data_IF_627733759837
#
_entry.id   IF_627733759837
#
_cell.length_a   1.000
_cell.length_b   1.000
_cell.length_c   1.000
_cell.angle_alpha   90.00
_cell.angle_beta   90.00
_cell.angle_gamma   90.00
#
_symmetry.space_group_name_H-M   'P 1'
#
loop_
_entity.id
_entity.type
_entity.pdbx_description
1 polymer ?
#
# COMPACT_ATOMS: atom_id res chain seq x y z
N UNK A 1 16.60 -25.56 9.23
CA UNK A 1 16.00 -25.49 7.71
C UNK A 1 16.55 -24.38 6.70
N UNK A 2 17.78 -22.91 7.38
CA UNK A 2 18.36 -22.51 6.67
C UNK A 2 19.78 -22.97 6.11
N UNK A 3 20.78 -23.85 6.66
CA UNK A 3 21.43 -24.69 6.70
C UNK A 3 20.92 -25.36 4.89
N UNK A 4 20.03 -25.98 4.93
CA UNK A 4 19.37 -26.64 4.20
C UNK A 4 19.33 -25.49 3.06
N UNK A 5 18.42 -24.61 2.80
CA UNK A 5 18.59 -24.14 1.74
C UNK A 5 19.58 -22.87 1.13
N UNK A 6 20.85 -23.08 2.28
CA UNK A 6 21.89 -22.65 1.56
C UNK A 6 23.01 -23.49 1.07
N UNK A 7 22.51 -24.42 1.45
CA UNK A 7 23.11 -25.74 0.60
C UNK A 7 22.08 -25.78 -0.93
N UNK A 8 21.20 -25.66 -0.99
CA UNK A 8 19.92 -25.83 -1.80
C UNK A 8 20.88 -24.09 -2.92
N UNK A 9 20.73 -23.35 -2.27
CA UNK A 9 20.79 -22.05 -3.42
C UNK A 9 22.55 -22.29 -3.97
N UNK A 10 23.51 -23.00 -3.12
CA UNK A 10 24.64 -23.07 -3.49
C UNK A 10 24.67 -24.69 -4.92
N UNK A 11 24.31 -25.54 -4.79
CA UNK A 11 24.19 -26.56 -5.39
C UNK A 11 23.23 -26.57 -6.35
N UNK A 12 22.00 -26.22 -6.68
CA UNK A 12 20.51 -26.07 -7.50
C UNK A 12 20.45 -24.71 -7.42
N UNK A 13 20.86 -23.54 -7.89
CA UNK A 13 20.48 -22.31 -8.31
C UNK A 13 19.17 -22.01 -9.25
N UNK A 14 19.05 -22.99 -10.11
CA UNK A 14 17.70 -23.51 -10.77
C UNK A 14 16.51 -23.63 -10.03
N UNK A 15 16.65 -24.35 -9.06
CA UNK A 15 15.45 -24.83 -8.24
C UNK A 15 14.80 -23.60 -7.66
N UNK A 16 15.74 -22.86 -6.98
CA UNK A 16 14.77 -21.30 -6.62
C UNK A 16 14.03 -20.57 -7.69
N UNK A 17 14.91 -20.32 -8.74
CA UNK A 17 14.02 -19.75 -9.85
C UNK A 17 13.10 -20.67 -10.58
N UNK A 18 13.23 -21.46 -10.74
CA UNK A 18 11.80 -22.57 -10.68
C UNK A 18 10.56 -22.76 -9.36
N UNK A 19 11.05 -22.41 -8.55
CA UNK A 19 10.41 -22.17 -7.52
C UNK A 19 9.45 -20.86 -7.37
N UNK A 20 10.39 -20.03 -7.34
CA UNK A 20 9.56 -18.47 -7.66
C UNK A 20 8.34 -18.18 -8.48
N UNK A 21 9.10 -18.95 -9.64
CA UNK A 21 8.20 -18.78 -11.04
C UNK A 21 6.94 -19.63 -10.77
N UNK A 22 6.88 -20.92 -10.08
CA UNK A 22 5.74 -21.10 -9.53
C UNK A 22 4.98 -20.80 -8.77
N UNK A 23 5.89 -20.65 -7.62
CA UNK A 23 4.80 -19.25 -6.41
C UNK A 23 3.92 -18.53 -6.86
N UNK A 24 5.01 -17.79 -7.93
CA UNK A 24 3.98 -16.33 -8.70
C UNK A 24 3.36 -16.61 -9.67
N UNK A 25 2.87 -17.43 -10.31
CA UNK A 25 2.14 -18.47 -10.67
C UNK A 25 0.40 -18.29 -10.04
N UNK A 26 1.26 -19.34 -8.81
CA UNK A 26 -0.35 -19.82 -7.68
C UNK A 26 -0.33 -18.39 -7.40
N UNK A 27 0.25 -17.30 -6.74
CA UNK A 27 -0.32 -16.50 -6.06
C UNK A 27 -1.28 -15.79 -6.97
N UNK A 28 -0.97 -15.81 -8.12
CA UNK A 28 -1.32 -14.79 -9.13
C UNK A 28 -2.91 -15.56 -9.47
N UNK A 29 -2.74 -16.56 -9.03
CA UNK A 29 -3.83 -17.71 -9.97
C UNK A 29 -4.87 -17.26 -8.73
N UNK A 30 -4.68 -17.53 -7.78
CA UNK A 30 -5.35 -17.28 -6.16
C UNK A 30 -6.04 -16.01 -5.91
N UNK A 31 -5.32 -15.16 -6.93
CA UNK A 31 -5.95 -13.58 -6.64
C UNK A 31 -6.71 -12.96 -7.20
N UNK A 32 -6.49 -13.88 -8.58
CA UNK A 32 -7.13 -13.55 -9.60
C UNK A 32 -8.14 -14.17 -10.75
N UNK A 33 -8.44 -15.61 -9.04
CA UNK A 33 -9.68 -16.74 -10.44
C UNK A 33 -11.18 -16.82 -10.39
N UNK A 34 -11.42 -17.05 -11.07
CA UNK A 34 -10.60 -17.62 -12.34
C UNK A 34 -10.33 -16.92 -13.67
N UNK A 35 -8.91 -16.91 -14.12
CA UNK A 35 -8.06 -16.41 -14.66
C UNK A 35 -7.24 -16.82 -16.26
N UNK A 36 -7.43 -16.32 -16.93
CA UNK A 36 -7.35 -17.23 -18.45
C UNK A 36 -5.48 -16.76 -18.83
N UNK A 37 -5.11 -17.98 -19.50
CA UNK A 37 -3.71 -18.36 -20.03
C UNK A 37 -2.90 -16.78 -20.27
N UNK A 38 -3.58 -16.06 -21.51
CA UNK A 38 -2.97 -15.03 -21.63
C UNK A 38 -3.05 -13.79 -20.69
N UNK A 39 -3.87 -13.58 -20.30
CA UNK A 39 -3.76 -13.05 -18.88
C UNK A 39 -2.71 -12.80 -17.80
N UNK A 40 -2.69 -14.28 -17.64
CA UNK A 40 -1.39 -14.23 -16.34
C UNK A 40 0.00 -14.74 -17.48
N UNK A 41 0.13 -14.81 -18.52
CA UNK A 41 1.50 -14.77 -19.35
C UNK A 41 1.61 -13.27 -19.23
N UNK A 42 1.01 -12.45 -19.16
CA UNK A 42 1.42 -11.21 -19.39
C UNK A 42 1.37 -10.51 -18.31
N UNK A 43 0.62 -10.62 -17.03
CA UNK A 43 0.77 -10.25 -15.77
C UNK A 43 2.36 -10.77 -15.42
N UNK A 44 2.63 -11.77 -15.45
CA UNK A 44 4.09 -12.79 -15.09
C UNK A 44 4.94 -12.30 -16.31
N UNK A 45 5.07 -11.08 -16.57
CA UNK A 45 6.04 -11.33 -18.05
C UNK A 45 6.48 -12.56 -18.45
N UNK A 46 5.55 -13.79 -19.40
CA UNK A 46 5.86 -15.32 -19.10
C UNK A 46 5.45 -15.09 -20.69
N UNK A 47 6.36 -15.69 -21.85
CA UNK A 47 6.00 -16.67 -22.68
C UNK A 47 4.55 -17.33 -22.67
N UNK A 48 3.66 -17.40 -23.80
CA UNK A 48 2.70 -18.36 -23.32
C UNK A 48 3.19 -19.75 -23.29
N UNK A 49 4.43 -20.05 -23.96
CA UNK A 49 4.68 -21.27 -24.11
C UNK A 49 5.47 -21.46 -23.10
N UNK A 50 6.32 -21.09 -22.12
CA UNK A 50 6.66 -20.95 -20.78
C UNK A 50 5.62 -21.22 -19.98
N UNK A 51 4.50 -20.35 -19.46
CA UNK A 51 3.36 -20.74 -18.76
C UNK A 51 2.49 -22.22 -19.23
N UNK A 52 2.37 -22.29 -20.43
CA UNK A 52 1.91 -23.34 -20.67
C UNK A 52 2.53 -24.57 -20.06
N UNK A 53 3.61 -24.81 -20.19
CA UNK A 53 4.64 -25.57 -19.49
C UNK A 53 4.52 -25.92 -18.15
N UNK A 54 4.49 -25.05 -17.10
CA UNK A 54 3.90 -24.75 -16.07
C UNK A 54 3.19 -24.79 -15.25
N UNK A 55 1.80 -24.34 -16.35
CA UNK A 55 0.62 -24.78 -15.27
C UNK A 55 -0.06 -26.10 -15.78
N UNK A 56 1.10 -26.53 -16.55
CA UNK A 56 0.76 -28.18 -17.62
C UNK A 56 0.80 -29.47 -16.29
N UNK A 57 2.71 -28.72 -16.04
CA UNK A 57 3.03 -29.10 -14.73
C UNK A 57 2.16 -28.99 -13.43
N UNK A 58 1.84 -27.94 -13.22
CA UNK A 58 0.82 -27.82 -11.66
C UNK A 58 -0.33 -28.30 -11.73
N UNK A 59 -0.91 -28.82 -13.13
CA UNK A 59 -2.07 -29.36 -12.80
C UNK A 59 -1.50 -30.41 -13.00
N UNK A 60 -0.44 -31.27 -13.28
CA UNK A 60 -0.67 -32.90 -13.05
C UNK A 60 -0.29 -33.05 -11.92
N UNK A 61 0.63 -31.77 -10.97
CA UNK A 61 0.10 -32.26 -9.81
C UNK A 61 -0.74 -31.84 -8.67
N UNK A 62 -1.82 -31.51 -9.43
CA UNK A 62 -3.02 -31.09 -8.59
C UNK A 62 -3.19 -30.26 -8.20
N UNK A 63 -2.61 -29.34 -8.00
CA UNK A 63 -2.46 -27.88 -7.52
C UNK A 63 -3.39 -26.75 -8.52
N UNK A 64 -3.75 -27.31 -9.75
CA UNK A 64 -4.61 -26.27 -10.51
C UNK A 64 -5.37 -26.81 -11.65
N UNK A 65 -7.02 -26.41 -11.16
CA UNK A 65 -7.80 -26.70 -12.20
C UNK A 65 -7.84 -26.25 -13.66
N UNK A 66 -8.17 -26.47 -14.56
CA UNK A 66 -8.15 -25.68 -15.81
C UNK A 66 -9.54 -25.75 -16.18
N UNK A 67 -10.55 -24.82 -16.60
CA UNK A 67 -11.89 -24.52 -16.85
C UNK A 67 -12.20 -24.04 -18.41
N UNK A 68 -13.16 -24.27 -18.76
CA UNK A 68 -13.22 -22.94 -20.06
C UNK A 68 -12.98 -21.52 -19.38
N UNK A 69 -14.08 -21.09 -18.35
CA UNK A 69 -13.86 -20.12 -17.65
C UNK A 69 -12.73 -19.49 -16.68
N UNK A 70 -11.72 -20.58 -16.86
CA UNK A 70 -9.90 -20.07 -16.54
C UNK A 70 -9.33 -20.87 -15.91
N UNK A 71 -8.61 -20.56 -15.03
CA UNK A 71 -7.91 -21.81 -14.18
C UNK A 71 -7.94 -21.00 -12.74
N UNK A 72 -8.00 -21.99 -11.92
CA UNK A 72 -8.46 -21.83 -10.17
C UNK A 72 -7.30 -23.07 -9.68
N UNK A 73 -6.99 -22.59 -8.36
CA UNK A 73 -6.55 -23.29 -7.56
C UNK A 73 -7.20 -24.78 -6.97
N UNK A 74 -6.65 -25.43 -7.02
CA UNK A 74 -7.43 -26.73 -6.04
C UNK A 74 -7.17 -26.30 -4.78
N UNK A 75 -7.76 -27.41 -3.95
CA UNK A 75 -7.63 -27.27 -2.26
C UNK A 75 -6.22 -27.15 -1.92
N UNK A 76 -5.99 -28.44 -2.60
CA UNK A 76 -4.03 -28.45 -2.35
C UNK A 76 -3.35 -27.51 -2.87
N UNK A 77 -3.30 -27.35 -4.05
CA UNK A 77 -2.87 -25.96 -4.60
C UNK A 77 -2.93 -24.39 -3.23
N UNK A 78 -4.08 -24.41 -2.82
CA UNK A 78 -4.07 -23.20 -1.87
C UNK A 78 -3.22 -23.64 -0.57
N UNK A 79 -3.47 -24.96 0.24
CA UNK A 79 -2.60 -25.75 0.85
C UNK A 79 -1.22 -25.19 0.27
N UNK A 80 -0.26 -26.01 -0.48
CA UNK A 80 0.65 -25.87 -0.53
C UNK A 80 1.17 -24.44 -1.14
N UNK A 81 0.36 -24.00 -1.86
CA UNK A 81 0.65 -22.13 -1.66
C UNK A 81 0.80 -21.50 -0.30
N UNK A 82 0.02 -21.94 0.67
CA UNK A 82 0.29 -21.13 2.29
C UNK A 82 1.46 -21.41 2.84
N UNK A 83 1.99 -22.70 3.12
CA UNK A 83 2.67 -23.64 3.13
C UNK A 83 3.97 -22.74 1.98
N UNK A 84 3.84 -22.75 1.02
CA UNK A 84 5.29 -22.33 0.25
C UNK A 84 5.58 -20.23 0.80
N UNK A 85 4.41 -19.84 1.03
CA UNK A 85 4.68 -18.51 1.36
C UNK A 85 5.48 -18.32 2.52
N UNK A 86 5.71 -19.17 3.30
CA UNK A 86 6.60 -18.61 4.46
C UNK A 86 8.52 -19.05 4.11
N UNK A 87 8.25 -20.61 3.64
CA UNK A 87 9.19 -20.69 2.99
C UNK A 87 9.24 -19.71 2.07
N UNK A 88 9.41 -18.94 1.13
CA UNK A 88 9.83 -17.88 -0.38
C UNK A 88 10.45 -16.66 1.16
N UNK A 89 9.71 -16.11 1.51
CA UNK A 89 9.91 -14.88 2.81
C UNK A 89 11.24 -15.79 3.51
N UNK A 90 11.77 -16.72 3.89
CA UNK A 90 13.02 -16.71 4.19
C UNK A 90 13.47 -16.92 2.78
N UNK A 91 13.61 -17.66 2.11
CA UNK A 91 14.21 -17.95 0.72
C UNK A 91 14.90 -15.73 0.03
N UNK A 92 13.75 -15.49 0.76
CA UNK A 92 13.90 -13.76 -0.30
C UNK A 92 14.32 -13.53 0.79
N UNK A 93 14.55 -13.65 2.12
CA UNK A 93 15.24 -12.72 3.67
C UNK A 93 14.48 -11.83 3.38
N UNK A 94 13.37 -11.92 3.49
CA UNK A 94 12.07 -10.89 3.59
C UNK A 94 11.84 -10.37 5.32
N UNK A 95 12.20 -11.43 6.01
CA UNK A 95 12.37 -10.91 7.68
C UNK A 95 13.50 -10.11 7.67
N UNK A 96 14.56 -10.62 7.21
CA UNK A 96 15.70 -9.30 7.80
C UNK A 96 15.84 -8.44 7.28
N UNK A 97 15.02 -7.73 5.55
CA UNK A 97 14.97 -7.21 5.15
C UNK A 97 13.56 -5.85 5.69
N UNK A 98 12.28 -6.37 6.08
CA UNK A 98 11.78 -5.75 7.32
C UNK A 98 12.55 -5.64 8.54
N UNK A 99 12.99 -5.94 9.25
CA UNK A 99 13.94 -5.86 10.51
C UNK A 99 14.95 -4.82 10.48
N UNK A 100 15.90 -4.89 9.11
CA UNK A 100 16.77 -3.72 8.84
C UNK A 100 16.08 -2.89 8.50
N UNK A 101 14.93 -2.25 8.01
CA UNK A 101 14.15 -1.09 7.61
C UNK A 101 13.54 -0.51 8.82
N UNK A 102 12.80 -1.46 9.28
CA UNK A 102 12.69 -1.33 11.40
C UNK A 102 13.06 -0.77 11.94
N UNK A 103 14.85 -1.11 11.89
CA UNK A 103 15.49 0.06 12.55
C UNK A 103 16.18 1.18 11.95
N UNK A 104 16.16 1.17 10.65
CA UNK A 104 16.74 2.41 9.93
C UNK A 104 15.86 3.21 9.53
N UNK A 105 14.85 2.85 9.79
CA UNK A 105 13.48 4.10 9.85
C UNK A 105 12.98 4.55 10.81
N UNK A 106 13.36 3.99 11.94
CA UNK A 106 12.59 3.99 13.62
C UNK A 106 11.32 3.99 13.36
N UNK A 107 10.49 3.21 12.85
CA UNK A 107 9.02 2.66 12.55
C UNK A 107 9.04 1.58 13.58
N UNK A 108 7.31 1.41 13.82
CA UNK A 108 6.80 0.32 14.71
C UNK A 108 7.37 -0.96 14.01
N UNK A 109 6.72 -1.15 12.65
CA UNK A 109 6.79 -2.30 12.02
C UNK A 109 6.88 -2.13 10.88
N UNK A 110 7.60 -2.93 9.84
CA UNK A 110 7.71 -2.70 8.31
C UNK A 110 6.92 -4.36 7.64
N UNK A 111 5.87 -3.83 6.82
CA UNK A 111 5.33 -5.26 6.07
C UNK A 111 6.00 -5.15 4.63
N UNK A 112 6.84 -6.07 4.06
CA UNK A 112 6.87 -6.36 2.68
C UNK A 112 6.48 -7.14 2.00
N UNK A 113 5.59 -6.91 1.25
CA UNK A 113 5.29 -7.99 -0.26
C UNK A 113 5.77 -7.99 -1.18
N UNK A 114 6.23 -9.74 -1.67
CA UNK A 114 6.68 -9.50 -2.60
C UNK A 114 6.73 -9.05 -4.30
N UNK A 115 7.20 -8.51 -4.61
CA UNK A 115 7.51 -7.85 -6.25
C UNK A 115 7.92 -6.93 -6.67
N UNK A 116 7.33 -5.94 -7.70
CA UNK A 116 7.47 -4.50 -7.73
C UNK A 116 6.05 -4.12 -8.17
N UNK A 117 5.37 -3.44 -7.42
CA UNK A 117 4.24 -2.57 -8.15
C UNK A 117 4.41 -1.43 -9.21
N UNK A 118 5.59 -0.92 -9.76
CA UNK A 118 5.72 -0.63 -10.69
C UNK A 118 6.13 -1.32 -12.28
N UNK A 119 5.96 -2.09 -12.10
CA UNK A 119 6.17 -3.73 -13.37
C UNK A 119 5.11 -4.16 -13.09
N UNK A 120 4.74 -4.67 -12.19
CA UNK A 120 3.05 -5.90 -11.89
C UNK A 120 1.94 -5.16 -10.89
N UNK A 121 1.55 -4.47 -11.95
CA UNK A 121 -0.22 -4.02 -10.98
C UNK A 121 -0.80 -4.77 -10.27
N UNK A 122 -0.89 -6.02 -10.39
CA UNK A 122 -1.74 -6.63 -9.16
C UNK A 122 -0.92 -7.12 -7.83
N UNK A 123 0.75 -6.66 -8.08
CA UNK A 123 1.22 -6.43 -6.09
C UNK A 123 0.69 -5.66 -5.74
N UNK A 124 -0.24 -4.29 -5.79
CA UNK A 124 -0.99 -3.34 -5.73
C UNK A 124 -1.81 -3.98 -4.62
N UNK A 125 -2.86 -5.04 -5.25
CA UNK A 125 -3.53 -5.56 -4.38
C UNK A 125 -3.17 -6.27 -3.36
N UNK A 126 -1.56 -7.33 -3.43
CA UNK A 126 -1.40 -7.54 -2.51
C UNK A 126 -0.86 -6.54 -0.98
N UNK A 127 -0.22 -5.22 -1.38
CA UNK A 127 -0.12 -4.33 -0.38
C UNK A 127 -2.07 -3.89 0.30
N UNK A 128 -2.63 -4.16 -0.48
CA UNK A 128 -3.88 -3.57 0.10
C UNK A 128 -3.94 -4.96 0.98
N UNK A 129 -4.25 -6.00 0.54
CA UNK A 129 -4.76 -7.04 1.13
C UNK A 129 -3.90 -7.07 3.11
N UNK A 130 -2.29 -6.88 2.68
CA UNK A 130 -1.53 -6.62 3.56
C UNK A 130 -2.66 -5.54 4.98
N UNK A 131 -2.18 -4.64 4.11
CA UNK A 131 -3.12 -3.25 5.19
C UNK A 131 -4.46 -3.72 5.63
N UNK A 132 -5.27 -4.45 5.07
CA UNK A 132 -6.88 -4.78 5.28
C UNK A 132 -6.20 -5.86 6.70
N UNK A 133 -5.70 -6.94 6.16
CA UNK A 133 -4.99 -7.71 7.27
C UNK A 133 -4.47 -7.17 8.96
N UNK A 134 -3.48 -5.90 8.76
CA UNK A 134 -2.93 -5.38 9.39
C UNK A 134 -3.86 -4.85 10.03
N UNK A 135 -4.66 -3.57 9.55
CA UNK A 135 -5.78 -3.32 10.50
C UNK A 135 -6.52 -3.67 11.47
N UNK A 136 -6.99 -5.13 11.39
CA UNK A 136 -7.79 -5.92 11.56
C UNK A 136 -7.42 -6.35 12.85
N UNK A 137 -5.92 -6.47 13.05
CA UNK A 137 -5.14 -6.39 14.33
C UNK A 137 -5.91 -5.75 15.70
N UNK A 138 -5.79 -4.76 14.95
CA UNK A 138 -5.93 -3.15 15.79
C UNK A 138 -7.09 -2.80 15.87
N UNK A 139 -8.39 -3.37 14.94
CA UNK A 139 -9.71 -2.34 15.18
C UNK A 139 -10.76 -2.93 15.97
N UNK A 140 -9.87 -3.41 16.89
CA UNK A 140 -11.28 -4.63 18.14
C UNK A 140 -11.28 -2.86 19.09
N UNK A 141 -9.99 -2.15 19.07
CA UNK A 141 -9.60 -1.20 19.89
C UNK A 141 -9.63 0.47 19.59
N UNK A 142 -9.83 0.47 18.20
CA UNK A 142 -9.94 1.83 17.33
C UNK A 142 -11.49 1.65 16.78
N UNK A 143 -11.94 2.95 16.86
CA UNK A 143 -13.06 3.31 16.59
C UNK A 143 -13.51 4.25 15.16
N UNK A 144 -12.62 5.27 15.06
CA UNK A 144 -12.36 6.26 13.87
C UNK A 144 -11.24 5.78 13.50
N UNK A 145 -11.54 5.66 11.85
CA UNK A 145 -9.84 5.20 11.05
C UNK A 145 -10.51 6.52 9.81
N UNK A 146 -9.60 7.23 9.84
CA UNK A 146 -9.06 8.10 8.58
C UNK A 146 -8.38 7.58 7.76
N UNK A 147 -8.81 8.09 6.50
CA UNK A 147 -8.52 7.47 5.31
C UNK A 147 -8.39 8.46 4.34
N UNK A 148 -6.50 8.36 3.18
CA UNK A 148 -6.65 8.84 2.22
C UNK A 148 -6.99 8.73 1.37
N UNK A 149 -6.84 9.67 0.23
CA UNK A 149 -7.54 8.81 -1.47
C UNK A 149 -6.06 8.31 -1.59
N UNK A 150 -6.37 7.60 -2.96
CA UNK A 150 -5.13 7.24 -3.88
C UNK A 150 -6.02 5.59 -4.31
N UNK A 151 -5.23 5.60 -5.32
CA UNK A 151 -5.37 4.05 -6.26
C UNK A 151 -4.89 2.93 -4.84
N UNK A 152 -3.95 2.84 -4.56
CA UNK A 152 -3.18 1.85 -3.11
C UNK A 152 -4.57 2.01 -1.92
N UNK A 153 -4.90 3.05 -1.45
CA UNK A 153 -6.47 3.18 -0.62
C UNK A 153 -7.43 2.39 -1.21
N UNK A 154 -7.68 2.37 -2.39
CA UNK A 154 -8.98 1.81 -3.14
C UNK A 154 -8.72 0.81 -3.14
N UNK A 155 -7.25 -0.16 -3.11
CA UNK A 155 -6.99 -1.85 -3.08
C UNK A 155 -7.00 -2.18 -2.11
N UNK A 156 -6.76 -1.11 -0.78
CA UNK A 156 -7.24 -1.55 0.88
C UNK A 156 -8.53 -1.82 0.38
N UNK A 157 -9.49 -0.56 0.17
CA UNK A 157 -10.98 -1.07 0.33
C UNK A 157 -11.72 -2.00 -0.02
N UNK A 158 -10.75 -2.71 -1.25
CA UNK A 158 -11.35 -3.64 -2.26
C UNK A 158 -10.74 -5.38 -1.64
N UNK A 159 -9.62 -4.84 -0.20
CA UNK A 159 -9.44 -6.42 0.52
C UNK A 159 -10.19 -6.06 1.87
N UNK A 160 -10.44 -5.04 2.55
CA UNK A 160 -11.56 -5.50 3.72
C UNK A 160 -12.34 -6.24 3.57
N UNK A 161 -12.81 -7.45 4.91
CA UNK A 161 -14.12 -7.95 4.72
C UNK A 161 -14.90 -7.90 6.26
N UNK A 162 -15.54 -7.93 6.43
CA UNK A 162 -16.34 -7.98 7.69
C UNK A 162 -15.94 -9.00 8.88
N UNK A 163 -15.88 -8.23 10.20
CA UNK A 163 -16.06 -9.09 11.39
C UNK A 163 -17.02 -8.66 12.42
N UNK A 164 -17.19 -9.06 13.19
CA UNK A 164 -17.78 -8.73 14.44
C UNK A 164 -17.86 -7.30 15.01
N UNK A 165 -16.07 -7.26 15.34
CA UNK A 165 -15.19 -5.82 15.46
C UNK A 165 -15.72 -4.99 14.88
N UNK A 166 -16.00 -4.65 13.52
CA UNK A 166 -15.61 -3.42 12.56
C UNK A 166 -17.09 -3.35 12.55
N UNK A 167 -18.14 -3.82 12.75
CA UNK A 167 -19.13 -3.19 13.08
C UNK A 167 -19.56 -1.67 13.99
N UNK A 168 -18.04 -1.62 15.12
CA UNK A 168 -18.30 -0.50 15.49
C UNK A 168 -17.24 0.58 15.00
N UNK A 169 -16.58 0.12 13.39
CA UNK A 169 -15.51 1.16 13.25
C UNK A 169 -16.53 2.53 12.19
N UNK A 170 -15.74 3.63 12.53
CA UNK A 170 -16.38 4.64 11.69
C UNK A 170 -15.00 4.97 11.09
N UNK A 171 -15.66 4.56 9.25
CA UNK A 171 -14.60 5.43 8.57
C UNK A 171 -14.24 6.69 7.74
N UNK A 172 -13.63 7.84 7.88
CA UNK A 172 -13.75 9.39 7.92
C UNK A 172 -12.48 9.80 6.86
N UNK A 173 -12.94 10.36 5.91
CA UNK A 173 -12.15 10.90 4.76
C UNK A 173 -11.02 11.68 5.52
N UNK A 174 -9.68 11.10 5.59
CA UNK A 174 -8.21 12.00 6.19
C UNK A 174 -8.61 13.72 5.79
N UNK A 175 -8.92 13.53 4.46
CA UNK A 175 -8.59 15.25 3.47
C UNK A 175 -10.10 15.52 3.30
N UNK A 176 -9.74 16.62 2.11
CA UNK A 176 -11.06 17.02 0.99
C UNK A 176 -10.14 16.55 0.18
N UNK A 177 -11.33 16.05 -1.22
CA UNK A 177 -11.25 15.72 -2.34
C UNK A 177 -10.53 16.63 -3.35
N UNK A 178 -9.58 15.67 -4.07
CA UNK A 178 -8.64 15.99 -5.17
C UNK A 178 -9.02 15.49 -6.39
N UNK A 179 -8.92 16.79 -7.55
CA UNK A 179 -9.66 16.20 -8.66
C UNK A 179 -9.36 14.96 -9.52
N UNK A 180 -9.45 14.00 -8.71
CA UNK A 180 -8.89 12.47 -9.24
C UNK A 180 -10.10 11.72 -10.26
N UNK A 181 -10.11 10.60 -10.52
CA UNK A 181 -10.53 9.72 -10.85
C UNK A 181 -12.02 9.17 -9.48
N UNK A 182 -12.93 9.46 -9.45
CA UNK A 182 -13.48 9.42 -8.87
C UNK A 182 -13.50 8.50 -7.36
N UNK A 183 -13.16 6.65 -7.83
CA UNK A 183 -12.72 5.57 -7.09
C UNK A 183 -11.81 5.83 -6.34
N UNK A 184 -10.95 6.97 -6.24
CA UNK A 184 -9.46 6.85 -5.64
C UNK A 184 -9.93 8.37 -4.81
N UNK A 185 -10.76 8.76 -4.46
CA UNK A 185 -11.31 10.03 -3.71
C UNK A 185 -11.69 9.06 -2.34
N UNK A 186 -11.40 9.82 -1.82
CA UNK A 186 -11.06 9.52 0.12
C UNK A 186 -12.56 9.23 0.76
N UNK A 187 -13.50 10.19 -0.38
CA UNK A 187 -15.23 9.95 0.64
C UNK A 187 -15.49 8.75 -0.20
N UNK A 188 -15.11 8.17 -1.64
CA UNK A 188 -15.28 7.10 -1.99
C UNK A 188 -14.61 5.75 -1.50
N UNK A 189 -13.27 6.18 -0.83
CA UNK A 189 -12.92 5.34 -0.28
C UNK A 189 -13.20 4.29 0.90
N UNK A 190 -13.71 5.43 1.96
CA UNK A 190 -14.20 5.53 2.95
C UNK A 190 -15.47 4.98 3.21
N UNK A 191 -15.98 4.69 1.77
CA UNK A 191 -17.96 4.39 1.79
C UNK A 191 -17.30 3.21 1.07
N UNK A 192 -16.60 3.08 0.47
CA UNK A 192 -16.24 1.53 0.19
C UNK A 192 -15.82 0.46 1.41
N UNK A 193 -14.58 0.87 2.23
CA UNK A 193 -14.72 0.31 3.52
C UNK A 193 -15.58 0.44 4.47
N UNK A 194 -16.36 1.10 4.55
CA UNK A 194 -17.69 0.94 5.10
C UNK A 194 -18.60 -0.23 4.85
N UNK A 195 -18.75 -0.07 3.75
CA UNK A 195 -19.59 -1.14 2.88
C UNK A 195 -19.11 -2.62 3.11
N UNK A 196 -17.42 -2.96 2.68
CA UNK A 196 -17.18 -4.06 3.07
C UNK A 196 -16.47 -4.77 4.08
N UNK A 197 -16.64 -3.45 4.88
CA UNK A 197 -16.16 -4.10 6.51
C UNK A 197 -17.47 -4.09 7.33
N UNK A 198 -19.00 -3.69 7.01
CA UNK A 198 -20.12 -3.59 7.46
C UNK A 198 -20.14 -2.39 8.65
N UNK A 199 -19.33 -1.42 8.50
CA UNK A 199 -18.94 0.10 9.01
C UNK A 199 -20.04 1.13 9.20
N UNK A 200 -19.55 2.01 9.79
CA UNK A 200 -19.90 3.34 9.18
C UNK A 200 -18.98 4.11 8.59
N UNK A 201 -19.58 5.41 8.17
CA UNK A 201 -18.67 6.19 7.51
C UNK A 201 -19.26 7.51 7.68
N UNK A 202 -18.11 8.63 7.34
CA UNK A 202 -18.09 9.93 7.21
C UNK A 202 -17.59 10.23 5.66
N UNK A 203 -18.48 11.51 5.55
CA UNK A 203 -18.15 12.50 4.26
C UNK A 203 -17.47 13.72 4.33
N UNK A 204 -16.06 14.04 3.80
CA UNK A 204 -16.28 15.51 3.77
C UNK A 204 -16.56 16.52 2.38
N UNK A 205 -17.58 17.09 2.47
CA UNK A 205 -17.46 17.76 1.02
C UNK A 205 -16.78 18.87 0.99
N UNK A 206 -15.64 18.94 0.57
CA UNK A 206 -14.70 19.98 1.08
C UNK A 206 -13.83 19.88 -0.15
N UNK A 207 -13.08 20.50 -1.17
CA UNK A 207 -12.27 20.51 -2.38
C UNK A 207 -10.60 20.40 -1.06
N UNK A 208 -9.51 19.23 -1.38
CA UNK A 208 -8.56 18.97 -1.07
C UNK A 208 -7.78 20.53 -0.73
N UNK A 209 -7.68 21.62 -1.53
CA UNK A 209 -6.90 22.64 -1.24
C UNK A 209 -8.35 24.10 -1.53
N UNK A 210 -7.37 24.83 -0.96
CA UNK A 210 -8.95 26.33 -0.59
C UNK A 210 -8.13 27.16 -0.55
N UNK A 211 -8.53 28.59 -0.86
CA UNK A 211 -7.91 29.91 -0.62
C UNK A 211 -8.18 29.71 1.36
N UNK A 212 -7.08 31.07 1.77
CA UNK A 212 -7.36 31.05 2.76
C UNK A 212 -8.34 31.57 3.75
N UNK A 213 -9.23 32.40 3.04
CA UNK A 213 -10.14 33.01 3.38
C UNK A 213 -11.70 31.74 2.88
N UNK A 214 -11.44 31.04 2.12
CA UNK A 214 -12.88 29.78 1.85
C UNK A 214 -12.61 28.80 3.12
N UNK A 215 -10.85 28.71 3.60
CA UNK A 215 -10.72 27.62 4.38
C UNK A 215 -11.15 28.26 5.92
N UNK A 216 -11.12 29.94 5.95
CA UNK A 216 -11.76 30.68 7.36
C UNK A 216 -12.71 30.14 7.62
N UNK A 217 -13.94 30.48 6.49
CA UNK A 217 -14.92 30.32 6.40
C UNK A 217 -15.90 28.94 6.56
N UNK A 218 -15.04 27.69 5.88
CA UNK A 218 -15.71 26.62 5.86
C UNK A 218 -15.30 26.12 7.34
N UNK A 219 -14.17 26.19 7.78
CA UNK A 219 -13.76 25.91 9.64
C UNK A 219 -14.82 26.48 10.38
N UNK A 220 -15.91 27.51 9.85
CA UNK A 220 -16.94 28.15 10.76
C UNK A 220 -18.08 27.12 10.62
N UNK A 221 -18.47 26.65 9.56
CA UNK A 221 -19.45 25.72 9.35
C UNK A 221 -19.50 24.33 10.19
N UNK A 222 -20.82 24.53 11.15
CA UNK A 222 -21.06 23.63 12.00
C UNK A 222 -20.75 22.16 11.45
N UNK A 223 -21.59 21.89 10.48
CA UNK A 223 -21.81 20.37 9.85
C UNK A 223 -19.41 20.18 9.29
N UNK A 224 -19.08 20.46 8.77
CA UNK A 224 -18.03 20.80 8.72
C UNK A 224 -16.83 20.59 9.54
N UNK A 225 -17.19 21.74 10.99
CA UNK A 225 -16.65 21.25 12.09
C UNK A 225 -16.52 20.14 12.95
N UNK A 226 -17.89 19.88 12.67
CA UNK A 226 -18.24 18.39 13.33
C UNK A 226 -16.79 17.02 12.30
N UNK A 227 -17.30 17.43 11.45
CA UNK A 227 -16.69 15.54 10.49
C UNK A 227 -14.58 16.28 10.48
N UNK A 228 -14.19 17.54 10.55
CA UNK A 228 -12.84 17.50 10.86
C UNK A 228 -12.50 17.19 12.40
N UNK A 229 -14.04 17.51 13.66
CA UNK A 229 -13.25 16.99 14.92
C UNK A 229 -13.06 15.42 14.77
N UNK A 230 -14.04 14.88 14.22
CA UNK A 230 -14.06 13.40 13.79
C UNK A 230 -12.80 12.85 13.38
N UNK A 231 -12.50 13.55 12.35
CA UNK A 231 -10.77 13.70 11.70
C UNK A 231 -9.49 13.61 12.45
N UNK A 232 -9.53 14.16 13.41
CA UNK A 232 -8.73 14.69 13.95
C UNK A 232 -8.89 13.87 15.57
N UNK A 233 -9.66 13.40 15.50
CA UNK A 233 -9.85 12.35 16.90
C UNK A 233 -9.71 10.72 16.50
N UNK A 234 -9.48 10.53 14.81
CA UNK A 234 -9.10 9.46 14.82
C UNK A 234 -8.02 8.88 15.09
N UNK A 235 -8.25 7.53 15.34
CA UNK A 235 -7.30 6.38 16.75
C UNK A 235 -6.11 6.12 15.80
N UNK A 236 -6.72 5.59 13.92
CA UNK A 236 -5.72 4.61 13.24
C UNK A 236 -6.02 5.81 12.02
N UNK A 237 -5.05 6.41 11.41
CA UNK A 237 -4.59 6.72 10.12
C UNK A 237 -3.94 6.21 9.00
N UNK A 238 -5.26 6.22 7.91
CA UNK A 238 -4.32 4.96 6.96
C UNK A 238 -3.91 6.02 5.63
N UNK A 239 -2.80 6.18 5.05
CA UNK A 239 -2.81 6.97 4.24
C UNK A 239 -1.69 6.20 3.03
N UNK A 240 -1.40 6.76 2.17
CA UNK A 240 -0.55 6.60 0.63
C UNK A 240 0.76 7.69 1.00
N UNK A 241 1.93 7.26 -0.37
CA UNK A 241 2.97 8.52 -0.44
C UNK A 241 2.87 8.77 -1.53
N UNK A 242 2.89 9.74 -2.43
CA UNK A 242 2.49 10.34 -3.81
C UNK A 242 4.57 10.19 -3.88
N UNK A 243 4.66 10.35 -5.39
CA UNK A 243 5.46 11.10 -6.04
C UNK A 243 5.63 12.82 -5.95
N UNK A 244 6.28 13.53 -5.77
CA UNK A 244 5.91 15.32 -5.37
C UNK A 244 5.18 15.48 -6.70
N UNK A 245 6.32 15.18 -8.14
CA UNK A 245 5.87 16.05 -8.76
C UNK A 245 4.38 15.74 -9.72
N UNK A 246 4.29 14.06 -9.59
CA UNK A 246 2.84 13.28 -9.90
C UNK A 246 1.52 13.68 -8.90
N UNK A 247 2.31 14.15 -7.89
CA UNK A 247 0.91 14.68 -6.73
C UNK A 247 0.70 16.34 -7.51
N UNK A 248 1.46 17.11 -7.57
CA UNK A 248 1.71 18.38 -7.92
C UNK A 248 0.89 18.48 -9.37
N UNK A 249 0.99 17.56 -10.60
CA UNK A 249 0.20 17.64 -11.57
C UNK A 249 -1.24 16.91 -11.20
N UNK A 250 -1.56 16.15 -10.32
CA UNK A 250 -2.61 15.76 -10.52
C UNK A 250 -3.51 16.70 -9.64
N UNK A 251 -3.11 18.11 -8.87
CA UNK A 251 -3.78 18.86 -8.26
C UNK A 251 -3.66 19.87 -9.09
N UNK A 252 -3.10 20.24 -10.31
CA UNK A 252 -3.17 21.22 -11.42
C UNK A 252 -2.15 22.70 -10.71
N UNK A 253 -1.63 22.00 -10.33
CA UNK A 253 -0.56 22.64 -9.40
C UNK A 253 0.12 24.09 -10.36
N UNK A 254 -0.03 25.21 -10.13
CA UNK A 254 0.24 26.71 -11.36
C UNK A 254 1.87 26.32 -11.23
N UNK A 255 2.07 26.77 -12.41
CA UNK A 255 4.03 26.81 -12.34
C UNK A 255 4.98 27.23 -11.42
N UNK A 256 4.13 28.09 -11.09
CA UNK A 256 5.37 28.58 -9.38
C UNK A 256 5.44 27.38 -9.02
N UNK A 257 4.49 26.97 -8.56
CA UNK A 257 4.22 25.70 -7.22
C UNK A 257 5.72 24.49 -7.55
N UNK A 258 5.33 24.45 -9.42
CA UNK A 258 6.26 23.35 -10.10
C UNK A 258 7.20 24.05 -9.90
N UNK A 259 7.54 25.14 -10.25
CA UNK A 259 9.21 25.52 -10.34
C UNK A 259 9.86 25.51 -8.93
N UNK A 260 8.85 25.59 -7.91
CA UNK A 260 9.52 25.88 -6.32
C UNK A 260 9.78 24.84 -6.07
N UNK A 261 8.87 23.09 -6.71
CA UNK A 261 9.02 21.83 -6.07
C UNK A 261 10.34 21.47 -6.69
N UNK A 262 10.47 21.73 -8.33
CA UNK A 262 12.04 21.46 -8.44
C UNK A 262 13.05 21.78 -7.77
N UNK A 263 13.09 23.50 -7.76
CA UNK A 263 14.19 24.43 -6.95
C UNK A 263 14.39 23.63 -5.57
N UNK A 264 13.52 23.35 -5.00
CA UNK A 264 13.68 22.85 -3.85
C UNK A 264 13.89 21.03 -3.83
N UNK A 265 14.21 20.42 -5.04
CA UNK A 265 14.44 18.94 -4.87
C UNK A 265 13.15 18.08 -4.46
N UNK A 266 12.14 18.35 -4.18
CA UNK A 266 10.94 17.76 -3.47
C UNK A 266 10.83 16.73 -4.28
N UNK A 267 10.56 15.47 -3.66
CA UNK A 267 10.55 13.49 -3.73
C UNK A 267 9.16 12.87 -3.47
N UNK A 268 8.70 13.54 -2.72
CA UNK A 268 7.63 13.09 -2.12
C UNK A 268 6.84 13.91 -1.17
N UNK A 269 5.15 13.31 -1.41
CA UNK A 269 3.89 14.25 -1.26
C UNK A 269 3.62 12.94 -0.03
N UNK A 270 3.24 13.73 1.37
CA UNK A 270 1.74 13.22 2.00
C UNK A 270 1.03 14.22 2.87
N UNK A 271 0.22 13.95 3.28
CA UNK A 271 -1.09 15.01 3.57
C UNK A 271 -0.75 16.23 3.17
N UNK A 272 -0.25 16.96 1.84
CA UNK A 272 -0.23 18.73 1.10
C UNK A 272 1.17 18.40 1.71
N UNK A 273 1.62 18.00 2.58
CA UNK A 273 3.13 18.64 2.87
C UNK A 273 4.68 17.82 1.51
N UNK A 274 4.91 18.54 0.53
CA UNK A 274 5.71 18.42 -0.15
C UNK A 274 7.46 18.32 -0.06
N UNK A 275 8.05 16.99 0.58
CA UNK A 275 9.63 16.80 1.18
C UNK A 275 10.48 16.92 -0.16
N UNK A 276 11.88 17.59 0.71
CA UNK A 276 13.13 16.81 -0.44
C UNK A 276 13.72 15.56 0.37
N UNK A 277 14.95 14.80 0.02
CA UNK A 277 15.01 13.85 0.00
C UNK A 277 15.43 14.03 1.71
N UNK A 278 15.59 14.92 2.24
CA UNK A 278 15.99 14.74 3.58
C UNK A 278 15.26 14.97 4.79
N UNK A 279 14.12 14.91 4.27
CA UNK A 279 12.70 15.01 4.55
C UNK A 279 12.26 16.62 5.52
N UNK A 280 12.95 17.47 5.15
CA UNK A 280 12.73 18.76 4.97
C UNK A 280 11.23 19.18 4.01
N UNK A 281 10.67 19.94 4.79
CA UNK A 281 9.12 20.38 4.07
C UNK A 281 9.47 21.71 3.30
N UNK A 282 9.56 21.51 1.69
CA UNK A 282 10.03 22.35 0.40
C UNK A 282 8.36 23.41 0.49
N UNK A 283 7.42 22.64 0.49
CA UNK A 283 5.85 23.59 0.63
C UNK A 283 4.81 22.74 0.64
N UNK A 284 3.78 23.73 1.61
CA UNK A 284 2.58 22.51 1.85
C UNK A 284 1.50 23.32 1.26
N UNK A 285 0.86 22.81 1.12
CA UNK A 285 -0.62 22.85 0.21
C UNK A 285 -1.86 23.22 1.64
N UNK A 286 -2.40 23.92 1.94
CA UNK A 286 -3.55 24.45 2.32
C UNK A 286 -4.93 23.09 2.23
N UNK A 287 -4.60 22.31 3.11
CA UNK A 287 -5.77 20.87 3.12
C UNK A 287 -6.48 21.22 4.23
N UNK A 288 -7.57 21.11 4.07
CA UNK A 288 -8.62 20.78 5.24
C UNK A 288 -8.50 19.03 5.16
N UNK A 289 -8.23 19.17 6.69
CA UNK A 289 -8.27 17.56 7.22
C UNK A 289 -7.05 17.37 8.50
N UNK A 290 -6.42 15.90 8.50
CA UNK A 290 -5.17 15.92 9.01
C UNK A 290 -3.79 16.96 8.60
N UNK A 291 -3.37 17.08 9.33
CA UNK A 291 -2.26 17.64 9.17
C UNK A 291 -0.77 17.04 9.69
N UNK A 292 0.02 17.30 9.91
CA UNK A 292 1.45 16.61 10.42
C UNK A 292 1.32 16.64 11.92
N UNK A 293 1.13 17.76 12.00
CA UNK A 293 1.15 17.79 14.33
C UNK A 293 -0.41 17.15 14.66
N UNK A 294 -1.12 16.30 13.57
CA UNK A 294 -2.33 15.66 14.15
C UNK A 294 -1.88 14.24 14.48
N UNK A 295 -0.31 14.36 13.40
CA UNK A 295 -0.19 12.53 13.63
C UNK A 295 0.54 12.38 15.20
N UNK A 296 0.52 11.80 16.00
CA UNK A 296 0.62 11.99 17.75
C UNK A 296 1.39 10.21 17.58
N UNK A 297 1.79 10.07 18.72
CA UNK A 297 2.88 9.00 19.08
C UNK A 297 1.41 8.10 19.60
N UNK A 298 0.79 8.44 20.02
CA UNK A 298 -0.87 7.39 20.56
C UNK A 298 -1.86 6.89 19.00
N UNK A 299 -1.75 7.54 18.07
CA UNK A 299 -2.43 7.02 17.29
C UNK A 299 -1.45 6.28 16.11
N UNK A 300 -2.25 4.93 15.73
CA UNK A 300 -1.44 4.38 14.90
C UNK A 300 -2.04 4.81 13.81
N UNK A 301 -0.66 5.00 12.80
CA UNK A 301 -0.36 5.30 11.18
C UNK A 301 0.21 3.98 10.50
N UNK A 302 -0.81 3.96 9.34
CA UNK A 302 -0.26 2.93 8.43
C UNK A 302 0.00 3.72 7.24
N UNK A 303 1.01 3.55 6.85
CA UNK A 303 1.46 3.76 5.56
C UNK A 303 1.94 3.00 4.46
N UNK A 304 0.82 3.27 3.26
CA UNK A 304 1.24 2.20 2.32
C UNK A 304 1.61 2.76 0.59
N UNK A 305 2.78 2.28 0.65
CA UNK A 305 3.48 2.66 -0.50
C UNK A 305 4.40 1.74 -1.07
N UNK A 306 4.19 1.66 -2.41
CA UNK A 306 5.33 0.66 -3.05
C UNK A 306 5.52 1.06 -4.64
N UNK A 307 6.20 0.13 -4.75
CA UNK A 307 7.07 0.57 -6.51
C UNK A 307 8.74 0.87 -5.96
N UNK A 308 9.86 1.03 -6.66
CA UNK A 308 11.41 1.13 -6.46
C UNK A 308 11.09 2.68 -7.12
N UNK A 309 10.42 3.39 -7.84
CA UNK A 309 10.35 5.05 -8.27
C UNK A 309 10.20 5.67 -6.81
N UNK A 310 9.16 4.87 -5.67
CA UNK A 310 8.36 5.86 -4.74
C UNK A 310 10.11 5.32 -3.46
N UNK A 311 10.53 4.67 -3.48
CA UNK A 311 12.06 4.38 -2.57
C UNK A 311 12.20 6.12 -1.64
N UNK A 312 12.44 7.04 -2.55
CA UNK A 312 13.20 8.10 -2.15
C UNK A 312 11.95 9.06 -1.44
N UNK A 313 10.48 9.16 -1.83
CA UNK A 313 9.99 9.39 -1.65
C UNK A 313 9.58 8.98 -0.21
N UNK A 314 9.65 7.40 0.05
CA UNK A 314 9.21 6.80 1.26
C UNK A 314 10.26 7.35 2.45
N UNK A 315 11.54 7.44 2.32
CA UNK A 315 12.85 7.54 2.87
C UNK A 315 12.49 8.69 3.23
N UNK A 316 12.67 9.60 2.54
CA UNK A 316 11.51 11.04 3.26
C UNK A 316 10.77 11.57 4.39
N UNK A 317 9.57 11.38 3.84
CA UNK A 317 8.16 10.84 4.77
C UNK A 317 8.87 10.01 6.17
N UNK A 318 9.21 8.82 6.13
CA UNK A 318 9.85 8.44 7.56
C UNK A 318 11.01 8.57 7.93
N UNK A 319 11.61 10.09 7.71
CA UNK A 319 12.23 10.75 8.45
C UNK A 319 11.60 11.64 9.81
N UNK A 320 10.21 11.95 9.45
CA UNK A 320 9.25 12.72 10.18
C UNK A 320 8.22 11.96 10.44
N UNK A 321 7.87 10.80 10.41
CA UNK A 321 7.06 9.76 10.62
C UNK A 321 7.07 9.41 11.70
N UNK A 322 5.57 9.03 13.28
CA UNK A 322 5.79 9.20 14.18
C UNK A 322 6.69 7.51 14.16
N UNK A 323 7.15 7.72 15.13
CA UNK A 323 7.56 5.93 15.71
C UNK A 323 6.29 4.98 15.74
N UNK A 324 5.26 4.93 15.94
CA UNK A 324 4.10 4.05 15.60
C UNK A 324 3.46 4.07 14.39
N UNK A 325 4.38 3.91 13.64
CA UNK A 325 4.20 4.01 12.01
C UNK A 325 4.22 2.33 11.92
N UNK A 326 3.51 2.14 11.11
CA UNK A 326 3.91 0.97 10.27
C UNK A 326 3.49 1.02 8.73
N UNK A 327 4.68 0.56 8.30
CA UNK A 327 5.16 0.57 6.81
C UNK A 327 4.87 -0.56 6.28
N UNK A 328 3.86 -0.59 4.99
CA UNK A 328 3.39 -1.91 4.15
C UNK A 328 3.94 -1.46 2.87
N UNK A 329 5.52 -1.82 2.11
CA UNK A 329 5.69 -1.68 1.43
C UNK A 329 6.19 -2.88 0.45
N UNK A 330 6.66 -2.77 -1.01
CA UNK A 330 6.72 -4.24 -1.32
C UNK A 330 8.17 -4.32 -1.58
N UNK A 331 8.59 -5.08 -2.01
CA UNK A 331 9.56 -5.86 -2.47
C UNK A 331 10.72 -4.89 -2.95
N UNK A 332 10.28 -4.45 -4.02
CA UNK A 332 11.46 -3.88 -5.12
C UNK A 332 12.01 -2.18 -4.34
N UNK A 333 10.68 -1.51 -3.38
CA UNK A 333 10.88 -0.53 -2.96
C UNK A 333 11.62 -0.86 -1.39
N UNK A 334 11.71 -1.78 -0.82
CA UNK A 334 12.44 -1.88 0.03
C UNK A 334 14.07 -2.20 0.08
N UNK A 335 14.22 -3.29 -1.30
CA UNK A 335 15.54 -3.28 -1.75
C UNK A 335 16.23 -1.90 -1.87
N UNK A 336 15.79 -0.84 -2.66
CA UNK A 336 16.24 0.10 -2.55
C UNK A 336 16.05 1.62 -1.73
N UNK A 337 15.36 1.25 -0.76
CA UNK A 337 15.52 2.25 0.40
C UNK A 337 16.98 1.01 1.48
N UNK A 338 17.02 -0.06 1.35
CA UNK A 338 18.29 -0.65 1.97
C UNK A 338 19.29 -0.58 1.41
N UNK A 339 19.29 -0.26 -0.05
CA UNK A 339 20.60 0.48 -0.86
C UNK A 339 21.50 1.69 -0.70
N UNK A 340 20.27 2.60 -0.65
CA UNK A 340 20.24 3.88 -0.60
C UNK A 340 20.92 4.29 0.73
N UNK A 341 20.93 3.30 1.81
CA UNK A 341 21.35 3.50 2.75
C UNK A 341 23.45 3.27 3.34
N UNK A 342 23.39 3.00 1.89
CA UNK A 342 24.86 2.29 1.51
C UNK A 342 25.39 3.40 1.08
N UNK A 343 25.14 4.90 0.80
CA UNK A 343 25.90 6.34 -0.02
C UNK A 343 26.43 6.91 1.19
N UNK A 344 27.70 6.29 1.38
CA UNK A 344 28.65 7.62 1.97
C UNK A 344 28.48 9.02 2.37
#
# INVERSE_FOLDING_TARGET
>A
MRTLLEVQRKLLPDFLVVMQKRYDILRYIKMMQPVGRRSLAVSLNLTERTLRSEVDFLKSQNLVNIFTSGMTLTDEGMEILDKLEGIMREVMGIDIMERQLQESLQVDEVIIVSGNCDETPWVKKELGKACANRMKLEWNSKNIIAVTGGSTMAEVANSLSPDEASKKLIFVPARGGIGEAVQNQANTIVEKMAQKAHASYRVLYVPDQLSGEVYASFQKEPAIKEVISQIKSADMIIHGIGDAMAMAERRNSPPEMLKKLLDGNAVGEAFGYYYDENGKVVHKVLTVGIQLDDLSPEKRVITVAGGKTKAKAIRSYMKGAPSSTVLITDEAAALELIQGNYTP
#
